data_IF_183618079571
#
_entry.id   IF_183618079571
#
_cell.length_a   1.000
_cell.length_b   1.000
_cell.length_c   1.000
_cell.angle_alpha   90.00
_cell.angle_beta   90.00
_cell.angle_gamma   90.00
#
_symmetry.space_group_name_H-M   'P 1'
#
loop_
_entity.id
_entity.type
_entity.pdbx_description
1 polymer ?
#
# COMPACT_ATOMS: atom_id res chain seq x y z
N UNK A 1 51.28 37.00 -18.12
CA UNK A 1 50.86 35.74 -18.72
C UNK A 1 50.12 34.75 -17.55
N UNK A 2 49.18 34.54 -17.46
CA UNK A 2 48.23 33.77 -16.90
C UNK A 2 48.13 32.42 -17.35
N UNK A 3 48.27 30.97 -16.52
CA UNK A 3 47.99 29.98 -17.01
C UNK A 3 46.82 29.75 -17.18
N UNK A 4 46.22 28.94 -17.56
CA UNK A 4 44.71 28.75 -17.58
C UNK A 4 44.33 27.99 -16.60
N UNK A 5 42.99 28.20 -16.10
CA UNK A 5 41.80 27.76 -15.11
C UNK A 5 41.91 25.81 -15.07
N UNK A 6 41.85 25.90 -15.81
CA UNK A 6 41.74 23.74 -16.24
C UNK A 6 42.30 23.30 -15.26
N UNK A 7 43.56 23.36 -14.96
CA UNK A 7 44.48 22.59 -14.68
C UNK A 7 44.37 22.67 -12.70
N UNK A 8 44.21 23.57 -12.33
CA UNK A 8 43.69 23.76 -11.06
C UNK A 8 42.09 23.14 -10.33
N UNK A 9 41.46 22.60 -11.60
CA UNK A 9 40.10 21.96 -11.38
C UNK A 9 40.37 20.24 -10.64
N UNK A 10 41.20 19.82 -11.66
CA UNK A 10 41.54 18.06 -12.06
C UNK A 10 42.12 17.82 -10.65
N UNK A 11 42.91 18.85 -9.75
CA UNK A 11 43.29 18.19 -8.44
C UNK A 11 42.47 18.49 -6.93
N UNK A 12 41.50 19.23 -7.35
CA UNK A 12 40.93 19.77 -6.06
C UNK A 12 39.45 18.60 -6.01
N UNK A 13 39.39 17.59 -7.00
CA UNK A 13 38.25 16.83 -7.10
C UNK A 13 38.32 15.58 -6.20
N UNK A 14 39.58 14.47 -6.17
CA UNK A 14 39.81 13.51 -5.57
C UNK A 14 40.23 13.45 -4.09
N UNK A 15 40.63 14.24 -2.95
CA UNK A 15 40.36 15.07 -2.03
C UNK A 15 39.25 14.88 -1.36
N UNK A 16 38.27 14.96 -1.88
CA UNK A 16 36.79 15.24 -1.47
C UNK A 16 36.22 13.91 -0.87
N UNK A 17 36.57 12.62 -0.98
CA UNK A 17 36.19 11.47 -0.84
C UNK A 17 37.00 10.50 -0.24
N UNK A 18 36.79 11.51 1.46
CA UNK A 18 37.56 10.64 2.65
C UNK A 18 37.48 11.76 3.69
N UNK A 19 36.42 11.38 4.62
CA UNK A 19 36.82 11.87 5.70
C UNK A 19 35.47 11.75 6.55
N UNK A 20 34.70 10.58 7.28
CA UNK A 20 34.54 10.97 8.82
C UNK A 20 33.10 12.35 9.29
N UNK A 21 32.13 11.87 8.90
CA UNK A 21 31.33 13.47 9.16
C UNK A 21 30.99 13.07 10.72
N UNK A 22 31.38 13.43 11.56
CA UNK A 22 31.04 13.87 13.20
C UNK A 22 29.31 14.82 13.19
N UNK A 23 28.88 14.03 14.19
CA UNK A 23 27.45 14.18 14.20
C UNK A 23 27.60 15.82 14.33
N UNK A 24 26.24 16.09 13.63
CA UNK A 24 25.34 17.53 13.82
C UNK A 24 24.89 17.42 15.29
N UNK A 25 25.00 18.70 16.03
CA UNK A 25 24.51 18.53 17.57
C UNK A 25 23.17 19.58 17.46
N UNK A 26 22.09 18.86 17.89
CA UNK A 26 20.86 19.53 17.70
C UNK A 26 20.21 19.66 19.67
N UNK A 27 19.81 20.82 20.13
CA UNK A 27 19.14 21.35 21.18
C UNK A 27 18.49 20.30 21.55
N UNK A 28 19.10 19.89 22.85
CA UNK A 28 18.25 18.94 23.58
C UNK A 28 16.49 19.34 24.24
N UNK A 29 15.84 18.93 23.63
CA UNK A 29 14.48 18.58 24.14
C UNK A 29 13.86 17.51 23.97
N UNK A 30 13.15 16.52 25.11
CA UNK A 30 12.71 15.85 25.04
C UNK A 30 13.58 14.23 24.74
N UNK A 31 13.49 13.47 25.75
CA UNK A 31 13.55 11.78 25.72
C UNK A 31 13.13 11.38 24.85
N UNK A 32 13.40 11.16 23.78
CA UNK A 32 13.22 10.27 22.39
C UNK A 32 13.59 8.86 22.70
N UNK A 33 12.83 8.35 23.73
CA UNK A 33 13.32 6.66 23.49
C UNK A 33 13.30 6.44 22.40
N UNK A 34 14.69 5.76 21.65
CA UNK A 34 14.91 5.39 20.90
C UNK A 34 13.75 3.65 20.53
N UNK A 35 13.11 3.89 19.45
CA UNK A 35 12.60 2.64 19.13
C UNK A 35 13.22 1.75 18.30
N UNK A 36 13.40 0.91 19.35
CA UNK A 36 14.33 0.09 18.85
C UNK A 36 14.03 -0.73 17.33
N UNK A 37 15.12 -0.37 16.23
CA UNK A 37 14.59 -0.91 14.70
C UNK A 37 13.80 -2.43 14.43
N UNK A 38 13.44 -3.02 15.19
CA UNK A 38 12.60 -4.20 15.70
C UNK A 38 11.17 -3.64 16.07
N UNK A 39 10.63 -2.23 16.72
CA UNK A 39 9.54 -1.99 17.06
C UNK A 39 9.19 -1.37 15.56
N UNK A 40 9.69 -1.19 14.69
CA UNK A 40 9.41 -1.01 12.91
C UNK A 40 9.26 -1.81 12.19
N UNK A 41 9.46 -3.13 12.27
CA UNK A 41 9.30 -3.92 11.29
C UNK A 41 7.37 -4.41 11.54
N UNK A 42 6.81 -4.59 10.17
CA UNK A 42 5.80 -4.92 10.38
C UNK A 42 5.50 -6.20 11.22
N UNK A 43 4.55 -6.43 11.94
CA UNK A 43 4.08 -7.80 13.43
C UNK A 43 3.15 -8.08 12.30
N UNK A 44 2.41 -7.76 11.30
CA UNK A 44 1.21 -8.69 10.59
C UNK A 44 1.02 -7.54 9.56
N UNK A 45 0.18 -8.49 8.72
CA UNK A 45 -0.29 -7.93 7.28
C UNK A 45 -1.84 -6.93 7.58
N UNK A 46 -1.78 -6.25 8.48
CA UNK A 46 -2.45 -5.55 8.86
C UNK A 46 -1.66 -4.01 8.95
N UNK A 47 -0.32 -4.21 9.89
CA UNK A 47 0.64 -3.02 9.42
C UNK A 47 0.76 -2.82 8.19
N UNK A 48 1.02 -3.73 7.07
CA UNK A 48 1.07 -3.12 5.93
C UNK A 48 -0.16 -2.63 5.14
N UNK A 49 -1.49 -3.09 5.42
CA UNK A 49 -2.77 -2.65 5.08
C UNK A 49 -2.30 -1.05 5.50
N UNK A 50 -2.55 -0.91 6.84
CA UNK A 50 -2.81 0.67 7.67
C UNK A 50 -1.95 1.17 6.57
N UNK A 51 -0.76 0.96 6.65
CA UNK A 51 0.60 1.93 5.86
C UNK A 51 -0.02 2.10 4.74
N UNK A 52 -0.09 1.06 3.37
CA UNK A 52 -0.64 1.21 2.17
C UNK A 52 -1.61 2.01 2.22
N UNK A 53 -2.96 1.71 2.90
CA UNK A 53 -4.11 2.19 1.98
C UNK A 53 -4.36 3.68 2.82
N UNK A 54 -3.31 3.97 4.13
CA UNK A 54 -3.40 5.44 4.29
C UNK A 54 -2.50 6.05 3.12
N UNK A 55 -1.44 5.57 2.42
CA UNK A 55 -0.81 6.51 1.72
C UNK A 55 -1.59 6.37 0.49
N UNK A 56 -2.32 5.82 0.17
CA UNK A 56 -3.40 5.87 -1.06
C UNK A 56 -4.50 6.57 -0.72
N UNK A 57 -4.80 6.98 0.46
CA UNK A 57 -6.02 7.69 0.69
C UNK A 57 -7.41 6.67 0.58
N UNK A 58 -7.10 5.45 0.99
CA UNK A 58 -8.00 4.10 1.33
C UNK A 58 -8.26 3.89 2.36
N UNK A 59 -9.17 3.79 3.19
CA UNK A 59 -9.83 4.01 4.52
C UNK A 59 -9.33 2.44 5.03
N UNK A 60 -8.12 2.35 6.03
CA UNK A 60 -7.95 0.87 6.14
C UNK A 60 -8.75 0.05 6.69
N UNK A 61 -9.44 0.15 7.44
CA UNK A 61 -10.61 -0.15 8.08
C UNK A 61 -11.58 -0.90 7.11
N UNK A 62 -11.98 -0.14 6.35
CA UNK A 62 -12.28 -0.62 4.86
C UNK A 62 -11.78 -1.62 4.16
N UNK A 63 -10.12 -1.96 3.78
CA UNK A 63 -9.44 -2.42 3.22
C UNK A 63 -10.06 -3.81 4.29
N UNK A 64 -9.76 -3.88 5.68
CA UNK A 64 -9.77 -4.99 6.54
C UNK A 64 -11.36 -5.63 6.42
N UNK A 65 -12.60 -4.98 6.43
CA UNK A 65 -13.28 -5.56 5.92
C UNK A 65 -13.43 -6.14 4.84
N UNK A 66 -13.02 -5.92 3.48
CA UNK A 66 -13.28 -6.30 2.72
C UNK A 66 -11.88 -7.58 2.30
N UNK A 67 -11.06 -7.30 2.94
CA UNK A 67 -10.06 -9.14 3.06
C UNK A 67 -10.66 -9.79 4.10
N UNK A 68 -11.60 -9.26 4.89
CA UNK A 68 -12.67 -10.58 5.88
C UNK A 68 -13.37 -11.10 4.78
N UNK A 69 -13.97 -10.23 4.47
CA UNK A 69 -15.29 -10.81 3.07
C UNK A 69 -14.55 -11.90 1.86
N UNK A 70 -13.44 -11.61 1.49
CA UNK A 70 -12.99 -12.54 -0.14
C UNK A 70 -11.47 -13.32 0.67
N UNK A 71 -11.03 -13.44 1.87
CA UNK A 71 -9.90 -14.52 2.39
C UNK A 71 -10.45 -14.74 3.88
N UNK A 72 -11.06 -13.86 4.44
CA UNK A 72 -10.87 -14.02 5.82
C UNK A 72 -9.09 -14.01 6.64
N UNK A 73 -8.50 -13.12 6.08
CA UNK A 73 -7.42 -12.65 6.84
C UNK A 73 -6.24 -14.22 7.32
N UNK A 74 -6.20 -15.11 6.07
CA UNK A 74 -4.89 -16.52 6.73
C UNK A 74 -3.93 -16.10 7.08
N UNK A 75 -3.71 -16.91 8.53
CA UNK A 75 -2.32 -16.64 9.19
C UNK A 75 -1.84 -15.21 9.19
N UNK A 76 -2.60 -14.08 9.61
CA UNK A 76 -2.26 -12.61 9.49
C UNK A 76 -0.68 -12.23 10.29
N UNK A 77 -0.26 -12.69 11.05
CA UNK A 77 1.29 -12.62 11.51
C UNK A 77 2.43 -13.62 10.26
N UNK A 78 1.96 -13.96 9.33
CA UNK A 78 3.17 -14.37 8.43
C UNK A 78 2.73 -13.64 7.07
N UNK A 79 3.93 -12.87 7.09
CA UNK A 79 4.02 -11.66 6.11
C UNK A 79 4.52 -12.66 4.45
N UNK A 80 4.89 -13.85 4.26
CA UNK A 80 5.30 -14.61 3.20
C UNK A 80 4.13 -15.73 3.04
N UNK A 81 2.78 -15.44 3.96
CA UNK A 81 2.00 -16.69 3.58
C UNK A 81 0.90 -15.54 2.09
N UNK A 82 1.20 -17.07 1.21
CA UNK A 82 0.44 -16.79 -0.13
C UNK A 82 -0.71 -17.52 -0.49
N UNK A 83 -1.62 -17.16 -0.74
CA UNK A 83 -2.59 -17.82 -1.24
C UNK A 83 -3.20 -17.38 -2.21
N UNK A 84 -4.14 -18.33 -3.27
CA UNK A 84 -4.62 -17.85 -4.45
C UNK A 84 -4.68 -16.76 -4.49
N UNK A 85 -4.58 -15.64 -5.56
CA UNK A 85 -5.07 -14.23 -6.05
C UNK A 85 -4.53 -13.13 -4.32
N UNK A 86 -4.23 -13.84 -3.49
CA UNK A 86 -4.08 -12.95 -2.30
C UNK A 86 -5.06 -12.19 -1.28
N UNK A 87 -4.59 -11.66 -0.20
CA UNK A 87 -5.53 -11.93 0.90
C UNK A 87 -7.17 -10.94 0.45
N UNK A 88 -7.02 -10.05 -0.81
CA UNK A 88 -8.17 -9.68 -1.21
C UNK A 88 -8.74 -10.09 -2.36
N UNK A 89 -8.39 -11.42 -2.78
CA UNK A 89 -8.65 -12.12 -4.01
C UNK A 89 -8.91 -11.33 -5.28
N UNK A 90 -7.56 -10.39 -5.74
CA UNK A 90 -7.38 -9.90 -6.96
C UNK A 90 -7.33 -10.81 -8.13
N UNK A 91 -8.23 -10.52 -8.91
CA UNK A 91 -8.30 -11.59 -10.14
C UNK A 91 -6.85 -11.71 -10.56
N UNK A 92 -6.34 -12.84 -11.60
CA UNK A 92 -5.03 -12.92 -12.19
C UNK A 92 -4.60 -11.45 -13.14
N UNK A 93 -5.68 -11.48 -14.41
CA UNK A 93 -5.65 -10.67 -14.93
C UNK A 93 -5.55 -9.08 -14.66
N UNK A 94 -6.65 -8.56 -13.63
CA UNK A 94 -6.43 -7.20 -12.60
C UNK A 94 -4.94 -7.01 -12.35
N UNK A 95 -4.58 -8.55 -11.52
CA UNK A 95 -3.11 -8.46 -11.11
C UNK A 95 -1.91 -7.88 -11.83
N UNK A 96 -1.79 -8.92 -13.51
CA UNK A 96 -0.83 -8.27 -14.08
C UNK A 96 -1.02 -6.93 -14.87
N UNK A 97 -2.42 -6.40 -15.04
CA UNK A 97 -2.35 -5.45 -15.55
C UNK A 97 -1.91 -4.28 -14.36
N UNK A 98 -2.27 -4.30 -13.29
CA UNK A 98 -1.45 -2.97 -11.79
C UNK A 98 -0.78 -3.42 -11.45
N UNK A 99 -0.02 -4.55 -11.61
CA UNK A 99 1.51 -4.86 -11.07
C UNK A 99 2.39 -3.75 -12.44
N UNK A 100 2.24 -4.39 -13.61
CA UNK A 100 2.79 -3.30 -14.14
C UNK A 100 2.41 -1.94 -14.60
N UNK A 101 1.17 -1.63 -13.59
CA UNK A 101 0.83 0.21 -13.81
C UNK A 101 1.41 0.87 -13.12
N UNK A 102 1.73 0.11 -11.74
CA UNK A 102 2.26 0.64 -10.82
C UNK A 102 3.83 0.29 -10.77
N UNK A 103 4.14 -0.31 -11.69
CA UNK A 103 5.63 -0.17 -11.85
C UNK A 103 6.80 -1.48 -10.64
N UNK A 104 5.64 -1.95 -10.49
CA UNK A 104 6.18 -2.63 -9.17
C UNK A 104 7.17 -4.06 -9.85
N UNK A 105 8.23 -4.53 -8.24
CA UNK A 105 9.57 -5.38 -9.10
C UNK A 105 9.07 -6.64 -7.84
N UNK A 106 9.86 -7.35 -8.02
CA UNK A 106 10.15 -8.91 -7.01
C UNK A 106 8.43 -9.69 -6.94
N UNK A 107 7.48 -9.64 -8.36
CA UNK A 107 6.50 -10.71 -8.47
C UNK A 107 5.73 -11.30 -7.58
N UNK A 108 5.10 -12.16 -7.80
CA UNK A 108 3.52 -12.75 -6.40
C UNK A 108 4.69 -12.36 -5.33
N UNK A 109 4.33 -11.47 -4.29
CA UNK A 109 4.57 -11.43 -3.19
C UNK A 109 3.11 -10.69 -2.69
N UNK A 110 2.73 -11.05 -1.45
CA UNK A 110 1.90 -10.97 -0.32
C UNK A 110 1.24 -9.34 -0.41
N UNK A 111 2.68 -8.82 -0.05
CA UNK A 111 2.91 -7.02 -0.33
C UNK A 111 2.41 -7.05 -1.49
N UNK A 112 2.87 -7.45 -3.05
CA UNK A 112 2.44 -6.68 -3.89
C UNK A 112 1.10 -7.24 -4.61
N UNK A 113 0.31 -8.25 -4.21
CA UNK A 113 -1.07 -8.19 -4.01
C UNK A 113 -2.03 -7.17 -3.19
N UNK A 114 -1.56 -7.27 -1.92
CA UNK A 114 -1.97 -5.67 -0.93
C UNK A 114 -2.10 -4.46 -1.79
N UNK A 115 -0.76 -4.49 -2.44
CA UNK A 115 -0.71 -2.58 -3.10
C UNK A 115 -1.38 -2.63 -4.25
N UNK A 116 -1.51 -3.73 -4.89
CA UNK A 116 -2.25 -3.90 -6.09
C UNK A 116 -3.99 -3.91 -6.08
N UNK A 117 -4.65 -5.20 -4.57
CA UNK A 117 -5.23 -4.88 -4.60
C UNK A 117 -6.30 -3.44 -3.49
N UNK A 118 -5.61 -2.81 -2.89
CA UNK A 118 -5.61 -1.07 -2.68
C UNK A 118 -5.75 -0.21 -3.62
N UNK A 119 -5.17 -0.74 -4.34
CA UNK A 119 -5.16 0.68 -5.63
C UNK A 119 -6.11 0.40 -6.81
N UNK A 120 -6.60 -0.74 -6.63
CA UNK A 120 -7.49 -1.35 -7.49
C UNK A 120 -8.99 -0.96 -6.63
N UNK A 121 -9.33 -1.11 -5.07
CA UNK A 121 -10.08 -0.37 -4.92
C UNK A 121 -10.14 1.02 -4.87
N UNK A 122 -9.46 1.47 -4.54
CA UNK A 122 -9.59 3.48 -4.81
C UNK A 122 -9.66 3.13 -6.51
N UNK A 123 -9.47 2.89 -7.28
CA UNK A 123 -9.81 3.25 -8.38
C UNK A 123 -11.51 2.56 -9.01
N UNK A 124 -11.89 1.66 -8.19
CA UNK A 124 -13.07 1.18 -8.44
C UNK A 124 -13.90 2.59 -7.63
N UNK A 125 -13.44 3.18 -6.93
CA UNK A 125 -14.20 4.55 -6.30
C UNK A 125 -14.11 5.44 -7.29
N UNK A 126 -13.16 5.92 -8.06
CA UNK A 126 -12.98 6.78 -8.71
C UNK A 126 -13.87 6.32 -10.42
N UNK A 127 -14.03 5.09 -10.24
CA UNK A 127 -15.08 4.70 -11.02
C UNK A 127 -16.90 4.95 -11.25
N UNK A 128 -16.87 4.91 -9.70
CA UNK A 128 -18.17 5.06 -9.50
C UNK A 128 -18.72 6.46 -8.79
N UNK A 129 -19.99 6.58 -7.99
CA UNK A 129 -20.02 7.62 -7.63
C UNK A 129 -19.36 8.33 -6.66
N UNK A 130 -18.40 7.53 -6.33
CA UNK A 130 -17.83 8.53 -5.22
C UNK A 130 -17.75 7.63 -3.94
N UNK A 131 -18.39 6.55 -3.66
CA UNK A 131 -18.37 5.99 -2.58
C UNK A 131 -17.95 4.82 -2.53
N UNK A 132 -17.31 4.34 -1.06
CA UNK A 132 -16.46 2.95 -0.70
C UNK A 132 -17.74 1.91 -0.95
N UNK A 133 -18.73 1.99 -0.77
CA UNK A 133 -20.07 1.11 -1.00
C UNK A 133 -20.43 0.70 -2.68
N UNK A 134 -19.82 1.77 -3.55
CA UNK A 134 -20.30 1.28 -4.74
C UNK A 134 -18.91 1.00 -5.45
N UNK A 135 -17.81 1.37 -4.62
CA UNK A 135 -16.26 1.03 -4.63
C UNK A 135 -16.24 -0.88 -4.79
N UNK A 136 -16.64 -1.05 -3.49
CA UNK A 136 -16.70 -2.41 -2.98
C UNK A 136 -17.48 -3.64 -3.92
N UNK A 137 -18.92 -2.55 -4.56
CA UNK A 137 -19.78 -4.07 -5.14
C UNK A 137 -18.47 -3.76 -7.09
N UNK A 138 -18.10 -2.50 -6.80
CA UNK A 138 -17.55 -2.71 -8.63
C UNK A 138 -16.65 -3.81 -8.58
N UNK A 139 -15.78 -3.47 -7.48
CA UNK A 139 -14.59 -4.23 -6.94
C UNK A 139 -15.02 -5.46 -7.30
N UNK A 140 -16.32 -6.54 -6.54
CA UNK A 140 -15.98 -7.65 -6.49
C UNK A 140 -17.15 -8.04 -7.97
N UNK A 141 -17.71 -7.39 -8.51
CA UNK A 141 -18.89 -7.44 -9.52
C UNK A 141 -18.37 -6.89 -11.23
N UNK A 142 -17.67 -5.87 -11.21
CA UNK A 142 -17.08 -5.19 -12.54
C UNK A 142 -17.96 -4.15 -12.62
N UNK A 143 -19.23 -3.77 -12.66
CA UNK A 143 -19.76 -2.27 -12.90
C UNK A 143 -20.68 -2.66 -11.63
N UNK A 144 -21.24 -0.99 -10.98
CA UNK A 144 -22.39 -1.22 -10.35
C UNK A 144 -23.90 -1.59 -11.22
N UNK A 145 -24.77 -2.18 -10.10
CA UNK A 145 -26.21 -2.31 -10.43
C UNK A 145 -26.61 -1.43 -9.39
N UNK A 146 -27.82 -1.05 -9.66
CA UNK A 146 -29.15 -0.90 -8.66
C UNK A 146 -29.14 -2.44 -7.36
N UNK A 147 -29.04 -1.82 -6.34
CA UNK A 147 -29.59 -2.51 -4.36
C UNK A 147 -30.72 -3.36 -5.17
N UNK A 148 -31.80 -2.94 -5.92
CA UNK A 148 -32.92 -3.35 -5.97
C UNK A 148 -32.78 -5.06 -6.55
N UNK A 149 -31.59 -4.81 -7.78
CA UNK A 149 -31.44 -5.70 -8.78
C UNK A 149 -30.50 -6.45 -8.43
N UNK A 150 -29.86 -6.30 -7.18
CA UNK A 150 -28.48 -7.26 -6.02
C UNK A 150 -29.60 -8.74 -5.81
N UNK A 151 -28.49 -10.14 -6.59
CA UNK A 151 -28.64 -11.29 -6.05
C UNK A 151 -28.91 -10.83 -4.51
N UNK A 152 -28.82 -12.56 -3.95
CA UNK A 152 -28.93 -12.77 -2.14
C UNK A 152 -27.64 -12.63 -2.39
N UNK A 153 -26.69 -13.06 -2.98
CA UNK A 153 -25.36 -12.96 -2.68
C UNK A 153 -24.58 -11.78 -2.59
N UNK A 154 -24.85 -10.91 -3.46
CA UNK A 154 -24.29 -8.95 -3.32
C UNK A 154 -24.97 -8.96 -2.00
N UNK A 155 -26.80 -8.90 -2.00
CA UNK A 155 -26.90 -8.28 -0.35
C UNK A 155 -26.20 -8.90 0.61
N UNK A 156 -25.83 -10.35 0.47
CA UNK A 156 -24.62 -10.82 1.93
C UNK A 156 -23.40 -9.84 2.27
N UNK A 157 -22.46 -9.92 1.15
CA UNK A 157 -21.45 -9.14 1.11
C UNK A 157 -21.55 -7.99 1.07
N UNK A 158 -22.28 -7.16 0.96
CA UNK A 158 -22.57 -5.82 0.73
C UNK A 158 -23.40 -5.39 2.16
N UNK A 159 -24.11 -6.47 2.72
CA UNK A 159 -24.55 -6.22 4.26
C UNK A 159 -23.07 -6.31 5.46
N UNK A 160 -22.30 -6.89 4.93
CA UNK A 160 -21.17 -7.51 5.90
C UNK A 160 -20.41 -6.09 6.28
N UNK A 161 -19.96 -5.41 5.87
CA UNK A 161 -19.57 -4.01 6.03
C UNK A 161 -20.83 -2.75 6.49
N UNK A 162 -20.02 -2.42 7.84
CA UNK A 162 -20.82 -1.19 8.06
C UNK A 162 -20.33 0.35 7.21
N UNK A 163 -21.37 0.47 6.43
CA UNK A 163 -20.90 1.97 5.43
C UNK A 163 -20.69 3.12 5.95
N UNK A 164 -21.73 3.23 7.30
CA UNK A 164 -21.52 5.00 7.76
C UNK A 164 -20.08 4.68 8.59
N UNK A 165 -19.33 4.23 8.38
CA UNK A 165 -18.08 3.97 8.56
C UNK A 165 -17.32 4.99 7.44
N UNK A 166 -17.26 4.77 6.81
CA UNK A 166 -16.98 4.90 5.47
C UNK A 166 -17.39 5.53 4.03
N UNK A 167 -18.69 6.36 4.17
CA UNK A 167 -19.55 6.93 3.66
C UNK A 167 -20.11 7.75 4.17
#
# INVERSE_FOLDING_TARGET
>A
MIPSDTEQIIRSIDDSMNLSRKPYNYPSCGNYDTIGADQLQPKSVFDWVDSIATAMGVPPGFVKDVGRNESKWPKPNNLNYLIPNGDLQIMPATYKIWYKKLGLTGGNTRYNYLIVGIAYLKYCKDQGDGTWRQARYIYARGRWKNPSQWTKLEHRFMSDIDWKLYD
#
